data_IF_523102046149
#
_entry.id   IF_523102046149
#
_cell.length_a   1.000
_cell.length_b   1.000
_cell.length_c   1.000
_cell.angle_alpha   90.00
_cell.angle_beta   90.00
_cell.angle_gamma   90.00
#
_symmetry.space_group_name_H-M   'P 1'
#
loop_
_entity.id
_entity.type
_entity.pdbx_description
1 polymer ?
#
# COMPACT_ATOMS: atom_id res chain seq x y z
N UNK A 1 24.86 10.09 13.81
CA UNK A 1 24.20 11.28 13.48
C UNK A 1 24.79 11.91 12.83
N UNK A 2 26.41 12.57 12.87
CA UNK A 2 27.11 13.26 12.02
C UNK A 2 27.24 12.67 10.56
N UNK A 3 27.68 11.93 10.52
CA UNK A 3 27.65 10.97 9.04
C UNK A 3 26.58 10.79 8.15
N UNK A 4 25.45 10.88 8.30
CA UNK A 4 24.33 10.79 7.80
C UNK A 4 23.94 12.43 7.15
N UNK A 5 23.90 12.84 8.21
CA UNK A 5 23.80 14.26 8.07
C UNK A 5 24.71 14.92 6.65
N UNK A 6 25.82 14.43 7.03
CA UNK A 6 26.48 14.93 6.20
C UNK A 6 26.60 14.69 5.12
N UNK A 7 26.29 13.31 4.70
CA UNK A 7 26.20 12.38 3.46
C UNK A 7 25.11 13.12 2.92
N UNK A 8 24.09 13.03 3.69
CA UNK A 8 22.79 13.96 2.77
C UNK A 8 23.16 15.63 2.24
N UNK A 9 23.78 15.92 3.27
CA UNK A 9 24.42 17.28 2.96
C UNK A 9 25.03 17.16 1.47
N UNK A 10 25.86 16.46 1.71
CA UNK A 10 27.07 16.33 0.33
C UNK A 10 25.95 16.24 -1.00
N UNK A 11 24.96 15.07 -0.95
CA UNK A 11 24.33 14.63 -2.24
C UNK A 11 23.41 16.14 -2.85
N UNK A 12 22.62 16.70 -1.45
CA UNK A 12 21.96 18.09 -1.87
C UNK A 12 23.04 19.32 -2.56
N UNK A 13 23.52 19.52 -2.35
CA UNK A 13 25.07 20.20 -2.74
C UNK A 13 25.20 19.92 -4.13
N UNK A 14 25.17 18.56 -4.53
CA UNK A 14 25.50 17.88 -5.79
C UNK A 14 24.11 18.01 -6.63
N UNK A 15 22.71 17.74 -6.25
CA UNK A 15 22.03 17.96 -6.86
C UNK A 15 21.22 19.32 -7.07
N UNK A 16 21.53 20.72 -6.24
CA UNK A 16 21.95 21.96 -6.99
C UNK A 16 22.01 22.18 -8.26
N UNK A 17 23.32 21.78 -8.80
CA UNK A 17 24.01 22.33 -10.13
C UNK A 17 23.40 21.26 -11.03
N UNK A 18 22.87 19.84 -10.74
CA UNK A 18 22.52 19.22 -11.64
C UNK A 18 21.12 19.68 -11.79
N UNK A 19 20.31 20.39 -11.02
CA UNK A 19 18.81 20.96 -11.28
C UNK A 19 19.00 22.05 -12.19
N UNK A 20 20.02 22.59 -11.75
CA UNK A 20 20.39 23.82 -13.17
C UNK A 20 20.60 23.60 -14.20
N UNK A 21 21.51 22.51 -13.92
CA UNK A 21 22.02 22.03 -15.58
C UNK A 21 20.50 21.68 -16.47
N UNK A 22 19.62 20.62 -15.77
CA UNK A 22 18.43 20.33 -16.17
C UNK A 22 17.67 21.58 -16.85
N UNK A 23 17.81 22.55 -16.04
CA UNK A 23 16.96 23.74 -16.20
C UNK A 23 17.35 24.66 -17.09
N UNK A 24 18.57 24.45 -18.01
CA UNK A 24 19.66 24.96 -18.78
C UNK A 24 18.92 24.04 -20.46
N UNK A 25 19.00 22.63 -19.91
CA UNK A 25 18.87 21.85 -21.27
C UNK A 25 17.23 21.63 -22.01
N UNK A 26 16.71 21.89 -20.92
CA UNK A 26 15.17 22.22 -21.01
C UNK A 26 14.41 23.49 -21.75
N UNK A 27 15.41 24.43 -22.45
CA UNK A 27 15.15 25.63 -22.97
C UNK A 27 13.79 25.54 -23.75
N UNK A 28 13.73 24.70 -24.45
CA UNK A 28 12.39 24.45 -25.44
C UNK A 28 10.97 24.12 -24.40
N UNK A 29 11.21 23.66 -23.11
CA UNK A 29 9.54 23.75 -22.28
C UNK A 29 9.74 25.00 -21.59
N UNK A 30 8.22 25.05 -21.27
CA UNK A 30 7.75 26.59 -20.78
C UNK A 30 8.39 26.74 -19.24
N UNK A 31 8.32 27.36 -18.82
CA UNK A 31 9.53 28.30 -17.29
C UNK A 31 8.80 27.31 -16.16
N UNK A 32 8.12 27.63 -16.04
CA UNK A 32 7.16 26.40 -15.20
C UNK A 32 7.65 25.33 -14.94
N UNK A 33 7.43 24.25 -15.97
CA UNK A 33 7.46 22.65 -16.35
C UNK A 33 9.37 22.49 -15.88
N UNK A 34 9.73 23.60 -16.49
CA UNK A 34 11.25 23.63 -16.42
C UNK A 34 12.22 23.69 -14.85
N UNK A 35 11.42 24.75 -14.32
CA UNK A 35 11.46 24.55 -12.62
C UNK A 35 11.12 23.12 -11.95
N UNK A 36 10.13 23.13 -12.53
CA UNK A 36 9.86 21.59 -11.80
C UNK A 36 10.48 20.56 -12.13
N UNK A 37 11.15 20.50 -13.02
CA UNK A 37 12.27 19.48 -13.76
C UNK A 37 13.55 19.26 -12.74
N UNK A 38 14.02 21.06 -12.87
CA UNK A 38 15.20 21.44 -12.12
C UNK A 38 15.26 20.76 -10.15
N UNK A 39 13.93 21.01 -10.12
CA UNK A 39 13.40 21.04 -8.09
C UNK A 39 13.41 19.40 -8.27
N UNK A 40 13.14 18.64 -9.11
CA UNK A 40 12.85 17.19 -8.96
C UNK A 40 14.06 16.20 -8.30
N UNK A 41 15.19 16.29 -9.33
CA UNK A 41 16.48 16.19 -8.36
C UNK A 41 16.69 16.15 -7.00
N UNK A 42 16.40 17.26 -6.68
CA UNK A 42 16.86 17.75 -4.92
C UNK A 42 15.84 17.39 -4.23
N UNK A 43 14.57 17.42 -4.68
CA UNK A 43 13.55 16.79 -3.78
C UNK A 43 13.40 15.27 -3.49
N UNK A 44 14.07 14.52 -4.91
CA UNK A 44 14.31 13.09 -4.34
C UNK A 44 15.50 12.77 -3.85
N UNK A 45 16.70 13.93 -3.67
CA UNK A 45 17.94 13.20 -2.85
C UNK A 45 17.62 13.49 -1.14
N UNK A 46 16.71 14.78 -1.15
CA UNK A 46 15.58 15.05 0.41
C UNK A 46 14.79 13.79 0.61
N UNK A 47 14.51 13.21 -0.32
CA UNK A 47 13.19 12.53 0.27
C UNK A 47 14.13 11.08 0.59
N UNK A 48 15.22 10.77 -0.64
CA UNK A 48 15.83 9.30 -0.12
C UNK A 48 16.39 9.05 1.10
N UNK A 49 17.11 10.90 1.26
CA UNK A 49 17.57 10.90 2.90
C UNK A 49 16.63 10.69 4.06
N UNK A 50 15.54 10.91 3.46
CA UNK A 50 14.32 10.72 4.74
C UNK A 50 13.92 9.26 4.88
N UNK A 51 13.70 8.88 3.96
CA UNK A 51 13.77 7.24 3.79
C UNK A 51 14.80 6.38 4.25
N UNK A 52 15.88 6.72 4.28
CA UNK A 52 17.12 6.16 4.50
C UNK A 52 17.45 6.34 5.70
N UNK A 53 16.84 7.82 6.53
CA UNK A 53 16.88 8.15 8.16
C UNK A 53 15.94 6.85 8.58
N UNK A 54 14.68 6.96 8.33
CA UNK A 54 13.64 6.51 8.44
C UNK A 54 13.83 4.77 9.21
N UNK A 55 14.53 4.29 8.06
CA UNK A 55 14.95 2.60 8.07
C UNK A 55 16.13 2.42 8.66
N UNK A 56 17.11 3.27 8.89
CA UNK A 56 18.34 2.97 9.80
C UNK A 56 18.32 3.37 11.21
N UNK A 57 17.10 4.60 11.33
CA UNK A 57 16.13 4.01 12.96
C UNK A 57 15.35 3.44 13.11
N UNK A 58 15.27 2.36 12.55
CA UNK A 58 14.21 1.37 13.26
C UNK A 58 14.84 -0.06 14.01
N UNK A 59 16.13 -0.17 14.00
CA UNK A 59 16.35 -0.96 15.11
C UNK A 59 16.54 -0.61 16.24
N UNK A 60 15.63 0.76 16.71
CA UNK A 60 15.99 1.03 17.83
C UNK A 60 14.53 1.12 18.18
N UNK A 61 13.74 0.55 17.67
CA UNK A 61 12.01 0.01 18.28
C UNK A 61 12.36 -1.60 18.20
N UNK A 62 11.94 -1.51 19.16
CA UNK A 62 11.79 -3.05 19.61
C UNK A 62 10.62 -3.97 18.92
N UNK A 63 9.64 -3.16 18.69
CA UNK A 63 8.75 -3.88 17.67
C UNK A 63 8.56 -4.14 16.82
N UNK A 64 9.45 -3.76 16.22
CA UNK A 64 10.30 -4.22 14.83
C UNK A 64 10.66 -5.91 15.01
N UNK A 65 11.68 -6.02 15.91
CA UNK A 65 12.60 -6.92 16.25
C UNK A 65 10.92 -8.14 16.62
N UNK A 66 10.22 -7.94 17.73
CA UNK A 66 9.23 -8.69 17.90
C UNK A 66 8.15 -9.27 16.99
N UNK A 67 8.08 -8.00 15.79
CA UNK A 67 7.32 -9.06 14.61
C UNK A 67 7.79 -9.36 13.56
N UNK A 68 9.16 -9.47 14.17
CA UNK A 68 10.05 -10.15 12.78
C UNK A 68 10.51 -11.87 13.41
N UNK A 69 9.61 -12.07 15.09
CA UNK A 69 9.76 -13.35 15.15
C UNK A 69 8.80 -14.22 14.79
N UNK A 70 7.28 -14.43 14.09
CA UNK A 70 7.33 -15.32 13.43
C UNK A 70 8.18 -15.68 12.45
N UNK A 71 8.64 -15.08 11.71
CA UNK A 71 9.32 -15.08 11.00
C UNK A 71 10.61 -15.68 10.71
N UNK A 72 11.44 -15.82 11.86
CA UNK A 72 12.45 -16.52 12.13
C UNK A 72 11.69 -17.78 13.05
N UNK A 73 10.84 -18.08 13.68
CA UNK A 73 10.15 -19.15 13.81
C UNK A 73 9.61 -20.27 12.43
N UNK A 74 9.45 -19.43 11.83
CA UNK A 74 8.93 -20.55 10.34
C UNK A 74 10.46 -20.79 9.91
N UNK A 75 11.61 -20.37 9.98
CA UNK A 75 12.78 -21.36 9.55
C UNK A 75 13.77 -21.95 10.97
N UNK A 76 13.56 -21.86 11.87
CA UNK A 76 14.15 -22.42 13.13
C UNK A 76 13.20 -23.82 12.85
N UNK A 77 12.05 -24.04 12.44
CA UNK A 77 11.38 -25.13 12.49
C UNK A 77 9.90 -24.64 13.64
N UNK A 78 10.33 -24.50 14.36
CA UNK A 78 9.33 -23.57 15.24
C UNK A 78 7.76 -23.64 14.49
N UNK A 79 6.44 -23.82 15.55
CA UNK A 79 5.14 -23.40 14.60
C UNK A 79 4.77 -22.00 14.48
N UNK A 80 4.03 -21.50 13.56
CA UNK A 80 4.09 -20.20 13.70
C UNK A 80 2.75 -19.63 14.61
N UNK A 81 1.70 -20.69 14.60
CA UNK A 81 0.41 -20.37 15.68
C UNK A 81 0.85 -21.64 16.89
N UNK A 82 0.20 -21.35 17.98
CA UNK A 82 -0.17 -21.78 19.48
C UNK A 82 -0.88 -22.20 19.86
N UNK A 83 -1.52 -23.45 20.35
CA UNK A 83 -2.79 -23.05 21.51
C UNK A 83 -3.11 -22.18 22.19
N UNK A 84 -3.97 -22.32 22.87
CA UNK A 84 -3.95 -21.13 24.38
C UNK A 84 -3.21 -22.15 25.38
N UNK A 85 -2.86 -23.21 25.83
CA UNK A 85 -2.46 -23.89 26.44
C UNK A 85 -1.28 -25.20 26.40
N UNK A 86 -0.36 -24.36 25.21
CA UNK A 86 0.81 -24.98 24.82
C UNK A 86 1.68 -23.53 23.78
N UNK A 87 2.76 -24.07 24.69
CA UNK A 87 3.80 -23.33 23.22
C UNK A 87 3.63 -21.54 24.00
N UNK A 88 4.76 -21.25 23.44
CA UNK A 88 5.49 -19.61 23.31
C UNK A 88 4.37 -18.96 22.60
N UNK A 89 3.66 -18.02 23.21
CA UNK A 89 2.58 -16.96 23.29
C UNK A 89 3.14 -15.44 22.38
N UNK A 90 3.65 -16.04 20.84
CA UNK A 90 3.82 -15.54 19.46
C UNK A 90 3.35 -13.94 19.42
N UNK A 91 1.74 -14.02 19.85
CA UNK A 91 1.02 -12.80 19.80
C UNK A 91 1.28 -12.15 18.30
N UNK A 92 0.69 -13.27 17.45
CA UNK A 92 0.41 -13.38 16.36
C UNK A 92 -0.91 -13.30 15.58
N UNK A 93 -1.31 -11.99 15.72
CA UNK A 93 -2.84 -11.83 15.23
C UNK A 93 -2.96 -12.09 13.55
N UNK A 94 -2.06 -11.98 12.60
CA UNK A 94 -2.25 -11.37 11.57
C UNK A 94 -1.99 -13.08 10.92
N UNK A 95 -2.71 -12.98 9.66
CA UNK A 95 -2.12 -13.83 8.62
C UNK A 95 -0.98 -14.66 8.17
N UNK A 96 -0.78 -15.61 7.72
CA UNK A 96 0.69 -16.36 8.10
C UNK A 96 1.63 -15.69 6.26
N UNK A 97 0.60 -15.02 5.51
CA UNK A 97 1.52 -14.16 4.30
C UNK A 97 2.41 -13.32 5.43
N UNK A 98 2.04 -12.90 6.40
CA UNK A 98 2.69 -11.86 6.85
C UNK A 98 4.19 -12.16 6.98
N UNK A 99 4.28 -13.37 8.04
CA UNK A 99 5.73 -14.12 7.90
C UNK A 99 6.13 -14.11 7.16
N UNK A 100 5.48 -14.82 5.87
CA UNK A 100 6.12 -14.81 4.39
C UNK A 100 6.51 -13.87 3.65
N UNK A 101 6.31 -12.79 3.90
CA UNK A 101 6.92 -11.37 3.33
C UNK A 101 7.66 -10.92 3.71
N UNK A 102 8.36 -11.18 4.78
CA UNK A 102 9.84 -11.00 5.52
C UNK A 102 10.42 -11.90 5.98
N UNK A 103 10.49 -13.17 5.38
CA UNK A 103 11.23 -14.39 5.07
C UNK A 103 12.40 -13.93 4.58
N UNK A 104 12.85 -12.81 3.76
CA UNK A 104 14.19 -12.28 3.06
C UNK A 104 14.89 -12.09 4.27
N UNK A 105 14.43 -11.20 4.96
CA UNK A 105 14.84 -10.74 6.34
C UNK A 105 15.66 -11.35 7.12
N UNK A 106 15.36 -13.19 7.37
CA UNK A 106 15.83 -13.83 8.52
C UNK A 106 17.56 -14.28 7.44
N UNK A 107 17.44 -13.89 6.26
CA UNK A 107 19.29 -13.70 5.33
C UNK A 107 20.11 -13.10 6.26
N UNK A 108 20.39 -12.00 7.32
CA UNK A 108 20.42 -11.40 8.21
C UNK A 108 21.91 -12.28 8.82
N UNK A 109 22.63 -11.91 9.19
CA UNK A 109 23.30 -12.08 9.83
C UNK A 109 23.47 -11.80 11.58
N UNK A 110 22.91 -10.71 11.90
CA UNK A 110 22.57 -10.01 13.07
C UNK A 110 20.96 -9.72 12.77
N UNK A 111 21.04 -9.53 14.06
CA UNK A 111 19.31 -8.76 14.76
C UNK A 111 19.22 -7.56 13.94
N UNK A 112 20.43 -6.19 14.16
CA UNK A 112 20.35 -5.16 13.39
C UNK A 112 19.90 -4.95 11.94
N UNK A 113 20.91 -6.07 11.31
CA UNK A 113 20.77 -6.21 10.01
C UNK A 113 19.22 -6.86 9.47
N UNK A 114 18.40 -7.52 10.45
CA UNK A 114 17.49 -8.24 10.14
C UNK A 114 16.45 -7.31 9.96
N UNK A 115 16.38 -6.34 11.07
CA UNK A 115 15.12 -5.73 11.12
C UNK A 115 15.88 -4.29 9.93
N UNK A 116 17.06 -3.89 9.63
CA UNK A 116 16.62 -3.05 8.88
C UNK A 116 16.65 -3.54 7.35
N UNK A 117 16.62 -4.87 6.72
CA UNK A 117 15.96 -5.55 5.62
C UNK A 117 14.87 -5.83 5.72
N UNK A 118 14.16 -5.74 7.17
CA UNK A 118 12.56 -6.06 7.26
C UNK A 118 12.09 -4.76 6.73
N UNK A 119 12.47 -3.32 7.48
CA UNK A 119 11.98 -2.59 7.09
C UNK A 119 12.15 -2.38 5.60
N UNK A 120 13.32 -2.58 5.21
CA UNK A 120 13.34 -2.20 3.33
C UNK A 120 12.37 -2.77 2.59
N UNK A 121 12.19 -3.87 3.24
CA UNK A 121 11.45 -4.94 2.51
C UNK A 121 9.79 -4.55 2.92
N UNK A 122 9.48 -4.00 3.85
CA UNK A 122 8.17 -2.94 4.07
C UNK A 122 8.21 -2.02 2.89
N UNK A 123 9.22 -0.96 3.36
CA UNK A 123 9.03 0.44 2.49
C UNK A 123 8.84 0.16 0.71
N UNK A 124 9.49 -1.47 0.58
CA UNK A 124 9.37 -1.49 -0.87
C UNK A 124 7.87 -2.00 -1.23
N UNK A 125 7.31 -3.11 -0.49
CA UNK A 125 6.34 -3.10 -0.60
C UNK A 125 5.21 -1.96 -0.61
N UNK A 126 5.68 -1.04 0.36
CA UNK A 126 4.38 0.32 0.28
C UNK A 126 4.88 1.30 -1.28
N UNK A 127 5.97 1.45 -1.19
CA UNK A 127 6.37 2.79 -2.52
C UNK A 127 6.39 1.85 -3.33
N UNK A 128 6.82 1.00 -3.95
CA UNK A 128 7.15 0.16 -5.40
C UNK A 128 6.04 -0.02 -5.93
N UNK A 129 4.54 -0.11 -5.61
CA UNK A 129 3.52 -0.10 -6.25
C UNK A 129 2.48 1.03 -6.86
N UNK A 130 2.81 1.95 -5.64
CA UNK A 130 2.69 3.40 -6.01
C UNK A 130 3.28 3.89 -6.95
N UNK A 131 4.62 3.69 -7.67
CA UNK A 131 5.44 4.21 -7.95
C UNK A 131 5.16 3.87 -9.64
N UNK A 132 4.58 2.49 -9.44
CA UNK A 132 4.43 1.84 -10.40
C UNK A 132 2.98 2.46 -10.88
N UNK A 133 2.32 3.32 -10.01
CA UNK A 133 0.88 3.35 -10.60
C UNK A 133 1.59 5.00 -11.13
N UNK A 134 1.86 5.63 -11.08
CA UNK A 134 2.46 6.71 -11.02
C UNK A 134 3.51 6.56 -12.35
N UNK A 135 4.48 6.26 -12.73
CA UNK A 135 5.48 6.09 -13.87
C UNK A 135 4.48 5.23 -15.19
N UNK A 136 3.90 4.50 -14.98
CA UNK A 136 3.29 3.38 -16.01
C UNK A 136 3.78 3.58 -17.61
N UNK A 137 2.28 4.30 -17.67
CA UNK A 137 2.19 4.32 -19.15
C UNK A 137 2.90 6.29 -19.46
N UNK A 138 2.94 7.16 -18.31
CA UNK A 138 3.88 8.07 -17.98
C UNK A 138 5.17 8.16 -18.61
N UNK A 139 5.65 7.28 -18.31
CA UNK A 139 7.55 7.10 -19.00
C UNK A 139 7.68 6.97 -20.02
N UNK A 140 6.67 7.42 -21.26
CA UNK A 140 6.69 7.26 -22.41
C UNK A 140 7.51 8.93 -23.25
N UNK A 141 6.93 9.39 -22.26
CA UNK A 141 7.22 11.22 -22.32
C UNK A 141 8.29 11.75 -21.77
N UNK A 142 9.30 12.65 -21.58
CA UNK A 142 10.10 13.11 -20.46
C UNK A 142 9.12 13.90 -19.58
N UNK A 143 8.16 14.79 -19.62
CA UNK A 143 7.48 15.97 -20.03
C UNK A 143 6.55 14.89 -18.83
N UNK A 144 5.77 13.71 -19.15
CA UNK A 144 5.14 13.22 -18.19
C UNK A 144 5.25 12.49 -17.25
N UNK A 145 6.99 11.47 -17.49
CA UNK A 145 7.59 11.36 -16.47
C UNK A 145 8.00 12.43 -15.53
N UNK A 146 8.51 13.07 -14.94
CA UNK A 146 8.75 14.79 -14.33
C UNK A 146 7.45 14.79 -13.45
N UNK A 147 6.32 14.82 -14.03
CA UNK A 147 5.41 15.25 -13.28
C UNK A 147 4.62 14.01 -12.73
N UNK A 148 5.29 12.91 -13.25
CA UNK A 148 4.30 11.66 -12.39
C UNK A 148 5.51 11.18 -11.25
N UNK A 149 6.47 11.10 -11.15
CA UNK A 149 7.71 11.94 -10.41
C UNK A 149 7.49 12.55 -9.55
N UNK A 150 7.22 13.96 -9.42
CA UNK A 150 6.72 15.06 -8.84
C UNK A 150 5.31 14.39 -7.71
N UNK A 151 4.58 14.09 -8.54
CA UNK A 151 3.26 13.51 -7.77
C UNK A 151 3.76 12.36 -6.94
N UNK A 152 4.78 11.12 -7.06
CA UNK A 152 5.16 10.26 -6.48
C UNK A 152 5.92 11.10 -5.54
N UNK A 153 6.71 12.03 -5.60
CA UNK A 153 7.30 12.68 -4.53
C UNK A 153 6.36 13.36 -3.53
N UNK A 154 5.40 14.08 -4.13
CA UNK A 154 4.30 14.71 -3.19
C UNK A 154 3.49 13.52 -2.21
N UNK A 155 3.01 11.89 -2.47
CA UNK A 155 2.69 11.01 -2.04
C UNK A 155 3.67 10.46 -1.16
N UNK A 156 5.08 10.71 -1.26
CA UNK A 156 5.98 10.16 -0.20
C UNK A 156 5.83 10.95 0.59
N UNK A 157 5.99 12.77 0.54
CA UNK A 157 6.31 13.54 1.36
C UNK A 157 4.83 13.64 2.58
N UNK A 158 3.60 12.82 1.51
CA UNK A 158 2.07 13.33 2.27
C UNK A 158 2.45 12.11 3.41
N UNK A 159 2.97 10.60 2.48
CA UNK A 159 3.62 9.41 3.47
C UNK A 159 4.31 9.74 4.94
N UNK A 160 5.30 10.22 5.30
CA UNK A 160 5.98 11.08 6.16
C UNK A 160 4.89 12.23 6.87
N UNK A 161 4.25 12.95 6.39
CA UNK A 161 3.15 13.54 7.16
C UNK A 161 2.23 13.15 7.91
N UNK A 162 1.83 11.86 7.62
CA UNK A 162 0.57 11.33 8.13
C UNK A 162 1.43 10.01 9.04
N UNK A 163 1.10 10.15 10.42
CA UNK A 163 1.73 9.14 10.95
C UNK A 163 1.21 7.73 10.90
N UNK A 164 0.17 7.70 10.49
CA UNK A 164 -0.44 5.96 10.43
C UNK A 164 0.11 5.78 9.03
N UNK A 165 0.09 6.60 8.33
CA UNK A 165 1.43 6.41 6.69
C UNK A 165 2.57 5.37 6.79
N UNK A 166 3.00 6.71 7.66
CA UNK A 166 4.83 6.98 7.90
C UNK A 166 4.85 5.33 8.77
N UNK A 167 4.23 4.98 9.53
CA UNK A 167 4.05 3.92 10.27
C UNK A 167 4.11 2.66 9.38
N UNK A 168 2.81 2.79 8.65
CA UNK A 168 2.86 1.33 7.50
C UNK A 168 3.96 1.26 6.88
N UNK A 169 4.44 2.22 6.43
CA UNK A 169 5.70 2.02 5.20
C UNK A 169 6.90 1.66 6.09
N UNK A 170 7.05 2.30 7.08
CA UNK A 170 8.67 2.16 7.88
C UNK A 170 8.69 1.41 9.45
N UNK A 171 7.63 0.43 9.26
CA UNK A 171 8.20 -0.76 10.10
C UNK A 171 7.40 -2.12 9.59
N UNK A 172 7.71 -2.77 10.60
CA UNK A 172 7.60 -4.53 10.41
C UNK A 172 6.40 -4.18 10.76
N UNK A 173 5.67 -4.66 9.87
CA UNK A 173 3.97 -4.98 9.98
C UNK A 173 3.08 -5.68 8.75
N UNK A 174 1.93 -6.62 9.04
CA UNK A 174 1.27 -6.61 7.69
C UNK A 174 0.80 -5.74 7.19
N UNK A 175 0.95 -4.14 7.34
CA UNK A 175 0.46 -3.57 6.85
C UNK A 175 0.96 -3.19 5.56
N UNK A 176 2.27 -3.13 5.24
CA UNK A 176 2.99 -2.32 3.89
C UNK A 176 2.97 -3.76 2.77
N UNK A 177 2.91 -4.89 3.58
CA UNK A 177 2.89 -6.17 2.02
C UNK A 177 1.37 -6.27 1.94
N UNK A 178 0.32 -5.73 2.85
CA UNK A 178 -1.04 -5.63 2.54
C UNK A 178 -1.46 -4.68 1.64
N UNK A 179 -1.09 -3.38 1.58
CA UNK A 179 -1.09 -2.16 1.14
C UNK A 179 -0.04 -2.58 -0.07
N UNK A 180 0.13 -2.56 -0.50
CA UNK A 180 1.53 -2.80 -1.40
C UNK A 180 0.85 -4.02 -2.15
N UNK A 181 0.29 -5.04 -2.40
CA UNK A 181 -0.13 -5.56 -2.60
C UNK A 181 -1.80 -5.34 -3.46
N UNK A 182 -2.60 -4.78 -2.69
CA UNK A 182 -3.84 -3.83 -2.71
C UNK A 182 -3.23 -2.49 -3.91
N UNK A 183 -2.52 -2.00 -3.52
CA UNK A 183 -1.87 -1.26 -4.99
C UNK A 183 -1.38 -1.98 -6.26
N UNK A 184 -0.84 -3.14 -5.89
CA UNK A 184 -0.64 -3.87 -7.36
C UNK A 184 -1.71 -4.27 -8.13
N UNK A 185 -2.73 -4.80 -7.08
CA UNK A 185 -4.09 -5.76 -7.60
C UNK A 185 -4.76 -4.13 -8.22
N UNK A 186 -4.27 -2.97 -7.87
CA UNK A 186 -5.39 -1.79 -8.68
C UNK A 186 -4.39 -1.09 -9.36
N UNK A 187 -2.59 -1.31 -9.70
CA UNK A 187 -1.92 -1.25 -10.62
C UNK A 187 -2.36 -1.89 -11.76
N UNK A 188 -2.38 -3.45 -11.58
CA UNK A 188 -2.68 -4.34 -12.87
C UNK A 188 -4.43 -3.99 -13.81
N UNK A 189 -5.19 -3.82 -12.68
CA UNK A 189 -6.53 -3.55 -13.42
C UNK A 189 -6.44 -1.56 -14.13
N UNK A 190 -5.78 -0.58 -13.85
CA UNK A 190 -5.75 0.54 -14.20
C UNK A 190 -5.25 0.23 -15.00
N UNK A 191 -3.85 -0.20 -15.42
CA UNK A 191 -3.14 -0.54 -17.02
C UNK A 191 -3.47 -1.49 -17.95
N UNK A 192 -5.42 -1.82 -17.77
CA UNK A 192 -5.40 -3.13 -18.17
C UNK A 192 -5.69 -2.30 -19.36
N UNK A 193 -5.87 -3.33 -20.69
CA UNK A 193 -6.16 -2.82 -22.09
C UNK A 193 -7.06 -3.96 -22.38
N UNK A 194 -8.16 -3.77 -22.71
CA UNK A 194 -9.74 -4.63 -23.07
C UNK A 194 -9.48 -5.88 -23.81
N UNK A 195 -8.06 -5.62 -24.55
CA UNK A 195 -7.62 -6.93 -25.42
C UNK A 195 -6.98 -7.62 -24.33
N UNK A 196 -6.29 -7.69 -23.21
CA UNK A 196 -6.01 -8.33 -22.38
C UNK A 196 -6.16 -8.70 -20.87
N UNK A 197 -7.99 -8.87 -20.97
CA UNK A 197 -8.98 -8.44 -19.72
C UNK A 197 -8.70 -9.52 -18.98
N UNK A 198 -8.57 -11.48 -19.80
CA UNK A 198 -8.50 -12.30 -18.60
C UNK A 198 -7.16 -12.24 -17.77
N UNK A 199 -5.91 -12.51 -17.85
CA UNK A 199 -4.82 -12.17 -17.53
C UNK A 199 -4.91 -11.13 -16.59
N UNK A 200 -4.89 -9.89 -16.73
CA UNK A 200 -4.90 -9.01 -15.76
C UNK A 200 -6.09 -8.77 -14.65
N UNK A 201 -7.37 -9.44 -14.82
CA UNK A 201 -8.40 -10.18 -13.45
C UNK A 201 -7.76 -10.93 -12.86
N UNK A 202 -7.10 -11.94 -13.82
CA UNK A 202 -6.44 -13.37 -12.67
C UNK A 202 -5.12 -12.55 -11.75
N UNK A 203 -4.33 -11.82 -12.40
CA UNK A 203 -3.29 -11.21 -11.08
C UNK A 203 -4.19 -10.14 -10.53
N UNK A 204 -4.93 -9.46 -10.91
CA UNK A 204 -5.48 -8.84 -9.85
C UNK A 204 -5.96 -9.37 -8.92
N UNK A 205 -6.76 -10.34 -9.16
CA UNK A 205 -7.72 -11.23 -8.09
C UNK A 205 -6.62 -12.14 -7.04
N UNK A 206 -5.66 -12.58 -7.53
CA UNK A 206 -4.45 -13.37 -7.07
C UNK A 206 -3.85 -11.98 -5.88
N UNK A 207 -3.63 -11.38 -6.36
CA UNK A 207 -2.95 -9.86 -5.69
C UNK A 207 -4.23 -9.58 -4.42
N UNK A 208 -4.72 -9.44 -4.78
CA UNK A 208 -6.11 -8.94 -3.70
C UNK A 208 -6.29 -10.15 -2.76
N UNK A 209 -6.00 -11.23 -3.15
CA UNK A 209 -6.03 -12.28 -2.21
C UNK A 209 -5.11 -12.31 -1.17
N UNK A 210 -3.71 -12.15 -1.83
CA UNK A 210 -2.52 -12.37 -1.71
C UNK A 210 -2.49 -11.15 0.05
N UNK A 211 -3.30 -9.71 -0.61
CA UNK A 211 -3.06 -9.26 0.36
C UNK A 211 -4.06 -9.12 1.49
N UNK A 212 -5.21 -9.75 1.24
CA UNK A 212 -6.31 -10.08 2.55
C UNK A 212 -5.21 -11.50 3.03
N UNK A 213 -4.73 -12.06 3.08
CA UNK A 213 -4.03 -13.66 3.05
C UNK A 213 -2.58 -12.84 3.93
N UNK A 214 -2.05 -11.50 3.65
CA UNK A 214 -1.90 -10.82 4.74
C UNK A 214 -1.89 -10.12 6.04
N UNK A 215 -3.75 -9.16 5.71
CA UNK A 215 -4.21 -9.05 6.82
C UNK A 215 -5.56 -9.01 6.55
N UNK A 216 -6.62 -9.09 7.10
CA UNK A 216 -7.89 -9.50 7.22
C UNK A 216 -8.81 -7.90 6.95
N UNK A 217 -8.13 -6.95 7.59
CA UNK A 217 -8.67 -6.05 7.41
C UNK A 217 -9.00 -5.32 5.79
N UNK A 218 -8.17 -5.79 4.67
CA UNK A 218 -8.35 -5.45 3.58
C UNK A 218 -9.06 -6.43 2.86
N UNK A 219 -9.84 -7.28 3.30
CA UNK A 219 -11.32 -8.24 2.70
C UNK A 219 -12.18 -7.05 2.01
N UNK A 220 -12.61 -5.57 2.74
CA UNK A 220 -13.10 -4.88 1.63
C UNK A 220 -12.99 -4.66 0.31
N UNK A 221 -11.11 -4.96 0.17
CA UNK A 221 -10.33 -4.46 -1.59
C UNK A 221 -11.11 -5.35 -2.76
N UNK A 222 -11.08 -6.72 -2.54
CA UNK A 222 -11.52 -7.69 -3.43
C UNK A 222 -13.50 -7.20 -3.88
N UNK A 223 -14.06 -6.61 -2.83
CA UNK A 223 -15.69 -6.41 -3.21
C UNK A 223 -15.78 -4.91 -4.07
N UNK A 224 -14.78 -3.83 -3.38
CA UNK A 224 -14.10 -2.55 -4.07
C UNK A 224 -14.05 -2.71 -5.51
N UNK A 225 -12.93 -3.40 -6.13
CA UNK A 225 -12.19 -3.90 -7.54
C UNK A 225 -13.60 -4.87 -8.30
N UNK A 226 -14.18 -5.60 -7.44
CA UNK A 226 -15.47 -6.18 -8.29
C UNK A 226 -16.81 -4.92 -8.24
N UNK A 227 -16.92 -5.07 -7.98
CA UNK A 227 -17.96 -3.26 -7.83
C UNK A 227 -17.69 -2.65 -9.05
N UNK A 228 -16.33 -2.27 -9.13
CA UNK A 228 -15.66 -1.15 -10.54
C UNK A 228 -15.74 -1.76 -11.85
N UNK A 229 -15.12 -2.97 -11.78
CA UNK A 229 -14.92 -4.27 -12.88
C UNK A 229 -16.56 -4.26 -13.10
N UNK A 230 -17.85 -4.64 -12.25
CA UNK A 230 -18.76 -4.46 -12.72
C UNK A 230 -19.27 -3.36 -13.92
N UNK A 231 -19.25 -2.50 -12.86
CA UNK A 231 -19.68 -1.07 -13.21
C UNK A 231 -19.09 -0.54 -14.73
N UNK A 232 -18.01 -1.04 -14.87
CA UNK A 232 -16.92 -0.45 -15.87
C UNK A 232 -16.81 -1.31 -16.94
N UNK A 233 -16.88 -2.68 -16.80
CA UNK A 233 -16.36 -3.71 -17.46
C UNK A 233 -17.71 -4.96 -17.65
N UNK A 234 -18.83 -4.47 -17.02
CA UNK A 234 -19.93 -5.30 -16.85
C UNK A 234 -20.13 -6.96 -16.48
N UNK A 235 -21.21 -7.68 -16.46
CA UNK A 235 -21.57 -8.59 -15.76
C UNK A 235 -20.70 -9.58 -15.97
N UNK A 236 -19.74 -9.63 -17.34
CA UNK A 236 -18.81 -11.25 -17.58
C UNK A 236 -17.96 -11.23 -16.83
N UNK A 237 -17.19 -9.84 -16.88
CA UNK A 237 -15.95 -9.26 -16.22
C UNK A 237 -15.78 -9.74 -15.24
N UNK A 238 -17.65 -9.23 -14.53
CA UNK A 238 -17.51 -9.70 -12.99
C UNK A 238 -17.54 -10.91 -12.81
N UNK A 239 -18.33 -11.64 -12.93
CA UNK A 239 -18.43 -13.40 -12.81
C UNK A 239 -16.92 -14.06 -13.22
N UNK A 240 -16.16 -13.44 -14.09
CA UNK A 240 -14.78 -14.18 -13.85
C UNK A 240 -13.78 -14.08 -12.81
N UNK A 241 -14.05 -12.56 -12.65
CA UNK A 241 -13.00 -12.48 -11.56
C UNK A 241 -13.47 -12.56 -10.13
N UNK A 242 -14.89 -12.59 -10.10
CA UNK A 242 -15.68 -13.49 -8.48
C UNK A 242 -14.78 -14.52 -8.62
N UNK A 243 -15.33 -15.65 -9.91
CA UNK A 243 -14.28 -16.95 -9.72
C UNK A 243 -13.42 -17.09 -9.30
N UNK A 244 -11.91 -16.16 -10.21
CA UNK A 244 -10.96 -15.79 -9.80
C UNK A 244 -10.71 -15.47 -8.52
N UNK A 245 -11.34 -14.55 -7.63
CA UNK A 245 -11.14 -15.29 -6.41
C UNK A 245 -11.51 -16.10 -5.52
N UNK A 246 -12.81 -16.93 -5.83
CA UNK A 246 -13.20 -17.67 -4.89
C UNK A 246 -11.93 -18.73 -5.34
N UNK A 247 -11.19 -18.93 -6.37
CA UNK A 247 -9.98 -19.92 -6.54
C UNK A 247 -9.23 -19.86 -5.64
N UNK A 248 -8.30 -18.51 -5.95
CA UNK A 248 -7.59 -18.46 -5.02
C UNK A 248 -7.96 -18.26 -4.04
N UNK A 249 -9.13 -17.60 -3.18
CA UNK A 249 -9.19 -17.81 -1.69
C UNK A 249 -9.55 -19.09 -1.31
N UNK A 250 -9.90 -20.01 -1.87
CA UNK A 250 -9.94 -21.35 -1.92
C UNK A 250 -8.82 -22.07 -1.33
N UNK A 251 -7.43 -21.85 -2.91
CA UNK A 251 -6.33 -22.02 -2.51
C UNK A 251 -5.51 -21.52 -1.48
N UNK A 252 -5.54 -20.56 -1.43
CA UNK A 252 -5.10 -19.67 0.01
C UNK A 252 -5.43 -20.36 1.17
N UNK A 253 -6.64 -20.36 1.57
CA UNK A 253 -7.48 -21.06 2.79
C UNK A 253 -6.91 -22.43 3.07
N UNK A 254 -7.31 -23.49 1.83
CA UNK A 254 -6.59 -24.47 2.08
C UNK A 254 -5.36 -24.98 2.45
N UNK A 255 -4.32 -24.17 1.89
CA UNK A 255 -2.91 -24.02 2.62
C UNK A 255 -2.25 -23.45 3.68
N UNK A 256 -3.36 -22.56 4.25
CA UNK A 256 -3.21 -22.54 5.44
C UNK A 256 -3.75 -23.73 6.46
N UNK A 257 -4.72 -23.87 5.96
CA UNK A 257 -5.29 -25.13 7.22
C UNK A 257 -4.49 -26.21 7.07
N UNK A 258 -3.91 -26.77 6.35
CA UNK A 258 -2.71 -27.80 5.56
C UNK A 258 -1.81 -27.69 6.58
N UNK A 259 -1.22 -26.36 6.12
CA UNK A 259 0.28 -26.18 6.76
C UNK A 259 -0.13 -25.58 8.36
N UNK A 260 -0.89 -24.84 8.71
CA UNK A 260 -0.82 -24.03 10.32
C UNK A 260 -2.13 -24.92 11.04
N UNK A 261 -2.66 -25.74 10.74
CA UNK A 261 -3.65 -26.47 11.51
C UNK A 261 -5.07 -25.54 11.69
N UNK A 262 -5.94 -26.43 11.57
CA UNK A 262 -7.38 -25.06 11.69
C UNK A 262 -7.36 -24.32 13.18
N UNK A 263 -7.32 -25.52 14.15
CA UNK A 263 -7.39 -24.95 15.47
C UNK A 263 -6.70 -23.85 15.70
N UNK A 264 -5.25 -24.00 16.10
CA UNK A 264 -4.06 -23.01 16.66
C UNK A 264 -4.57 -21.60 15.28
N UNK A 265 -4.47 -21.72 14.08
CA UNK A 265 -5.20 -20.65 13.35
C UNK A 265 -5.93 -20.02 13.88
N UNK A 266 -7.35 -20.43 13.15
CA UNK A 266 -8.48 -19.88 13.47
C UNK A 266 -8.71 -19.23 15.23
N UNK A 267 -7.80 -19.96 16.16
CA UNK A 267 -7.69 -18.98 17.60
C UNK A 267 -6.75 -17.91 17.46
N UNK A 268 -5.54 -18.01 16.61
CA UNK A 268 -4.96 -16.52 16.66
C UNK A 268 -5.92 -15.64 15.88
N UNK A 269 -6.43 -16.02 14.32
CA UNK A 269 -6.33 -14.88 13.58
C UNK A 269 -7.63 -14.76 13.72
N UNK A 270 -8.72 -15.18 14.48
CA UNK A 270 -10.22 -15.03 14.78
C UNK A 270 -10.45 -14.48 16.58
N UNK A 271 -10.02 -15.76 16.81
CA UNK A 271 -10.59 -15.49 18.66
C UNK A 271 -9.89 -14.57 19.42
N UNK A 272 -8.02 -14.43 19.17
CA UNK A 272 -7.99 -13.52 20.19
C UNK A 272 -8.70 -12.31 19.26
N UNK A 273 -8.41 -11.37 18.27
CA UNK A 273 -8.72 -10.42 17.75
C UNK A 273 -10.11 -9.93 18.30
N UNK A 274 -11.57 -10.86 18.43
CA UNK A 274 -13.05 -10.79 18.93
C UNK A 274 -13.22 -10.34 20.49
N UNK A 275 -11.68 -11.40 21.01
CA UNK A 275 -11.35 -10.85 23.04
C UNK A 275 -11.03 -9.79 22.79
N UNK A 276 -10.79 -8.61 22.28
CA UNK A 276 -10.05 -7.41 22.45
C UNK A 276 -11.51 -6.47 22.82
N UNK A 277 -11.75 -6.20 23.97
CA UNK A 277 -12.65 -5.67 24.47
C UNK A 277 -12.04 -4.11 24.19
N UNK A 278 -13.23 -2.98 23.82
CA UNK A 278 -12.97 -1.64 23.70
C UNK A 278 -12.92 -1.08 25.01
N UNK A 279 -11.27 -0.65 24.96
CA UNK A 279 -10.50 0.05 26.43
C UNK A 279 -11.66 1.00 26.86
N UNK A 280 -12.41 2.09 25.64
CA UNK A 280 -13.36 3.17 26.16
C UNK A 280 -14.53 2.60 25.72
N UNK A 281 -15.22 3.19 26.09
CA UNK A 281 -17.03 3.03 25.36
C UNK A 281 -16.80 3.25 23.91
N UNK A 282 -17.52 2.63 22.91
CA UNK A 282 -17.41 2.36 21.48
C UNK A 282 -18.00 3.45 21.09
N UNK A 283 -18.79 4.63 21.75
CA UNK A 283 -18.96 5.67 20.99
C UNK A 283 -18.21 6.67 20.66
N UNK A 284 -17.51 6.22 22.18
CA UNK A 284 -16.31 7.82 22.20
C UNK A 284 -15.27 7.12 21.11
N UNK A 285 -14.95 5.97 21.20
CA UNK A 285 -14.11 5.19 20.23
C UNK A 285 -14.30 5.34 18.60
N UNK A 286 -15.81 5.05 17.91
CA UNK A 286 -16.43 5.58 17.23
C UNK A 286 -16.28 6.72 16.50
N UNK A 287 -16.33 7.91 17.60
CA UNK A 287 -15.90 8.96 17.63
C UNK A 287 -14.91 9.52 17.14
N UNK A 288 -13.91 9.47 17.91
CA UNK A 288 -12.70 9.52 17.98
C UNK A 288 -11.93 9.29 16.36
N UNK A 289 -12.33 8.27 16.22
CA UNK A 289 -11.79 7.65 14.88
C UNK A 289 -12.40 7.99 13.91
N UNK A 290 -13.44 8.44 13.99
CA UNK A 290 -14.65 8.82 13.11
C UNK A 290 -13.47 10.84 12.86
N UNK A 291 -13.49 11.10 13.79
CA UNK A 291 -12.25 12.74 13.97
C UNK A 291 -11.00 12.78 13.48
N UNK A 292 -10.44 11.75 13.99
CA UNK A 292 -8.74 11.02 12.96
C UNK A 292 -9.37 11.20 11.43
N UNK A 293 -10.67 10.47 11.27
CA UNK A 293 -10.34 9.97 9.68
C UNK A 293 -10.81 11.81 9.45
N UNK A 294 -11.95 11.99 9.29
CA UNK A 294 -11.87 13.37 8.62
C UNK A 294 -10.87 14.30 8.67
N UNK A 295 -9.85 14.19 9.52
CA UNK A 295 -8.93 15.32 10.01
C UNK A 295 -7.89 14.61 8.88
N UNK A 296 -7.77 13.42 8.61
CA UNK A 296 -6.91 12.84 7.43
C UNK A 296 -7.40 13.11 6.42
N UNK A 297 -8.89 13.02 6.05
CA UNK A 297 -8.94 13.36 4.66
C UNK A 297 -9.70 15.03 4.47
N UNK A 298 -9.81 15.87 5.06
CA UNK A 298 -9.89 17.22 4.52
C UNK A 298 -9.13 17.45 3.41
N UNK A 299 -7.53 17.19 3.25
CA UNK A 299 -7.11 17.37 2.41
C UNK A 299 -7.01 16.63 1.00
N UNK A 300 -7.03 15.25 1.20
CA UNK A 300 -7.71 14.37 -0.13
C UNK A 300 -8.43 14.58 -0.66
N UNK A 301 -9.42 15.00 0.47
CA UNK A 301 -11.04 14.86 -0.67
C UNK A 301 -11.47 16.57 -0.59
N UNK A 302 -10.50 17.64 -0.42
CA UNK A 302 -10.51 18.63 -1.10
C UNK A 302 -9.88 18.74 -2.23
N UNK A 303 -8.88 17.86 -2.60
CA UNK A 303 -7.63 17.73 -4.17
C UNK A 303 -8.84 17.14 -4.77
N UNK A 304 -9.10 15.78 -4.62
CA UNK A 304 -10.84 15.26 -4.99
C UNK A 304 -11.46 16.14 -5.61
N UNK A 305 -12.41 17.22 -4.78
CA UNK A 305 -12.91 17.81 -5.01
C UNK A 305 -12.94 18.98 -6.23
N UNK A 306 -11.86 19.32 -6.04
CA UNK A 306 -11.43 20.47 -6.99
C UNK A 306 -11.02 19.61 -8.34
N UNK A 307 -10.16 18.32 -8.35
CA UNK A 307 -9.74 17.14 -9.37
C UNK A 307 -11.30 17.13 -10.16
N UNK A 308 -12.42 16.53 -9.64
CA UNK A 308 -13.52 16.18 -10.13
C UNK A 308 -14.78 17.59 -9.96
N UNK A 309 -14.44 18.43 -9.78
CA UNK A 309 -15.08 19.76 -10.39
C UNK A 309 -15.03 20.45 -11.78
N UNK A 310 -15.14 18.88 -12.70
CA UNK A 310 -15.23 19.28 -14.23
C UNK A 310 -16.69 19.21 -14.65
N UNK A 311 -17.01 20.33 -15.24
CA UNK A 311 -18.66 20.73 -15.53
C UNK A 311 -18.97 19.42 -16.24
N UNK A 312 -18.83 18.39 -17.07
CA UNK A 312 -18.68 17.34 -17.54
C UNK A 312 -19.87 16.35 -16.32
N UNK A 313 -19.53 16.11 -14.69
CA UNK A 313 -20.26 15.28 -13.82
C UNK A 313 -21.63 15.81 -13.99
N UNK A 314 -21.76 17.35 -13.91
CA UNK A 314 -23.44 17.67 -13.62
C UNK A 314 -24.24 17.53 -14.93
N UNK A 315 -23.51 16.96 -16.11
CA UNK A 315 -24.43 16.48 -17.40
C UNK A 315 -25.11 14.91 -17.38
N UNK A 316 -24.75 14.25 -16.49
CA UNK A 316 -25.12 12.71 -16.63
C UNK A 316 -25.87 12.81 -15.97
N UNK A 317 -26.71 12.58 -16.95
CA UNK A 317 -28.43 12.17 -17.23
C UNK A 317 -28.98 10.51 -16.90
N UNK A 318 -27.72 9.77 -17.48
CA UNK A 318 -28.56 8.15 -17.73
C UNK A 318 -27.04 7.42 -17.02
N UNK A 319 -27.60 5.92 -16.57
CA UNK A 319 -26.48 5.20 -16.32
C UNK A 319 -25.18 5.08 -17.60
N UNK A 320 -25.29 4.64 -18.79
CA UNK A 320 -24.97 4.71 -19.57
C UNK A 320 -23.70 5.64 -19.80
N UNK A 321 -24.38 6.95 -18.71
CA UNK A 321 -23.13 8.01 -19.30
C UNK A 321 -22.15 7.98 -18.05
N UNK A 322 -22.50 7.72 -16.95
CA UNK A 322 -21.87 7.00 -15.77
C UNK A 322 -20.58 6.18 -16.26
N UNK A 323 -20.72 4.88 -16.58
CA UNK A 323 -20.44 4.11 -17.59
C UNK A 323 -19.07 4.63 -17.95
N UNK A 324 -19.23 5.02 -19.28
CA UNK A 324 -18.95 5.97 -19.99
C UNK A 324 -18.24 6.77 -19.25
N UNK A 325 -18.30 7.41 -18.24
CA UNK A 325 -17.19 8.47 -17.53
C UNK A 325 -16.31 7.59 -16.96
N UNK A 326 -16.56 6.43 -15.75
CA UNK A 326 -15.75 5.71 -15.24
C UNK A 326 -14.89 5.06 -15.70
N UNK A 327 -15.05 4.26 -17.18
CA UNK A 327 -14.83 3.72 -17.93
C UNK A 327 -13.33 4.87 -18.65
N UNK A 328 -13.29 6.44 -19.15
CA UNK A 328 -12.40 6.93 -19.40
C UNK A 328 -11.64 7.85 -18.14
N UNK A 329 -12.04 7.66 -16.88
CA UNK A 329 -11.72 8.25 -15.37
C UNK A 329 -11.41 6.86 -14.91
N UNK A 330 -10.60 6.23 -14.94
CA UNK A 330 -9.68 5.04 -14.32
C UNK A 330 -9.20 4.85 -12.99
N UNK A 331 -9.01 6.60 -12.44
CA UNK A 331 -8.81 6.77 -11.46
C UNK A 331 -9.86 6.86 -10.58
N UNK A 332 -11.19 6.93 -10.67
CA UNK A 332 -12.30 5.88 -9.73
C UNK A 332 -12.25 4.94 -9.71
N UNK A 333 -12.00 4.19 -9.92
CA UNK A 333 -11.14 3.14 -9.34
C UNK A 333 -10.62 2.84 -7.91
N UNK A 334 -9.90 3.95 -7.54
CA UNK A 334 -9.14 4.45 -6.47
C UNK A 334 -9.92 5.18 -5.65
N UNK A 335 -11.07 5.73 -6.43
CA UNK A 335 -12.07 6.27 -4.98
C UNK A 335 -12.82 5.34 -4.70
N UNK A 336 -13.58 4.00 -5.39
CA UNK A 336 -14.05 3.16 -5.22
C UNK A 336 -13.77 2.21 -4.04
N UNK A 337 -12.36 1.98 -4.25
CA UNK A 337 -11.52 1.46 -3.04
C UNK A 337 -11.27 2.13 -2.26
N UNK A 338 -11.07 3.32 -1.94
CA UNK A 338 -10.93 4.18 -0.82
C UNK A 338 -12.17 3.99 0.01
N UNK A 339 -13.51 4.23 -0.83
CA UNK A 339 -14.95 4.58 0.65
C UNK A 339 -15.12 2.78 0.79
N UNK A 340 -14.49 2.20 0.42
CA UNK A 340 -15.02 0.86 0.67
C UNK A 340 -13.98 0.48 1.63
N UNK A 341 -12.72 0.61 1.66
CA UNK A 341 -11.72 0.45 2.99
C UNK A 341 -11.96 1.60 4.33
N UNK A 342 -12.46 2.85 4.17
CA UNK A 342 -12.87 3.44 5.06
C UNK A 342 -14.48 2.95 5.84
N UNK A 343 -15.14 2.04 4.82
CA UNK A 343 -16.44 1.87 5.82
C UNK A 343 -16.26 0.45 6.93
N UNK A 344 -14.97 -0.02 7.31
CA UNK A 344 -14.35 -1.29 7.77
C UNK A 344 -13.59 -0.63 8.71
N UNK A 345 -13.05 0.65 8.97
CA UNK A 345 -12.03 1.18 9.78
C UNK A 345 -12.68 1.39 11.41
N UNK A 346 -14.36 0.96 11.96
CA UNK A 346 -14.85 0.94 12.74
C UNK A 346 -15.16 -0.20 13.67
N UNK A 347 -14.41 -1.04 13.48
CA UNK A 347 -14.02 -2.74 14.07
C UNK A 347 -12.57 -3.37 14.37
N UNK A 348 -11.61 -2.36 14.38
CA UNK A 348 -10.30 -2.79 15.08
C UNK A 348 -10.10 -1.48 15.94
#
# INVERSE_FOLDING_TARGET
MNLVIFILTSFIVISIPFGLWIFKRLSNWKLLDRCVAAFTPILFTILGGLILNSILSQPFWDWNASRLTPSFAIIHGYKLYYEADNGPVLSTVYNPLTAFAYLPATLANSPTWAVISAVFISSCFFFLPILWLHLGENIKTPKSLVYSLCCFIIFCFFTFALPSLSYSAFTVHADAPALGLSAAACAVLYYRQPKNSNLSLLLSSLLAVLAVGTKQTVVPLPFALATYILLVDGRHSFKLYVIYLGVFGALLATIFLVIFQPKPLLFNIITIPKKYSWKENIIVAISRLRFGLIKEWILPGAVILVLTYNQKILQINNFSDIKRYLSDNRWSMLLIVCLYMNATFGAT
#
